data_IF_673394052056
#
_entry.id   IF_673394052056
#
_cell.length_a   1.000
_cell.length_b   1.000
_cell.length_c   1.000
_cell.angle_alpha   90.00
_cell.angle_beta   90.00
_cell.angle_gamma   90.00
#
_symmetry.space_group_name_H-M   'P 1'
#
loop_
_entity.id
_entity.type
_entity.pdbx_description
1 polymer ?
#
# COMPACT_ATOMS: atom_id res chain seq x y z
N UNK A 1 -19.99 -26.79 5.80
CA UNK A 1 -19.42 -25.75 5.93
C UNK A 1 -20.26 -24.42 4.61
N UNK A 2 -20.50 -23.91 5.23
CA UNK A 2 -21.37 -23.03 4.15
C UNK A 2 -21.18 -22.55 3.18
N UNK A 3 -21.25 -22.67 1.48
CA UNK A 3 -20.80 -22.03 0.47
C UNK A 3 -20.99 -20.25 0.24
N UNK A 4 -21.35 -19.85 1.31
CA UNK A 4 -21.18 -18.48 1.47
C UNK A 4 -19.76 -17.83 1.77
N UNK A 5 -19.35 -16.92 0.70
CA UNK A 5 -18.28 -15.99 1.22
C UNK A 5 -19.07 -14.97 2.85
N UNK A 6 -17.70 -14.65 3.38
CA UNK A 6 -17.96 -13.62 4.66
C UNK A 6 -18.64 -12.32 3.85
N UNK A 7 -19.67 -12.04 4.36
CA UNK A 7 -20.24 -10.57 3.76
C UNK A 7 -19.26 -9.90 3.31
N UNK A 8 -18.18 -9.30 4.66
CA UNK A 8 -17.02 -8.46 4.66
C UNK A 8 -16.22 -8.72 3.34
N UNK A 9 -16.20 -10.03 3.47
CA UNK A 9 -15.43 -10.22 1.75
C UNK A 9 -15.54 -9.77 0.92
N UNK A 10 -16.91 -9.96 0.43
CA UNK A 10 -17.77 -9.99 -0.40
C UNK A 10 -17.52 -8.28 -0.94
N UNK A 11 -18.12 -7.59 0.32
CA UNK A 11 -17.91 -5.71 0.46
C UNK A 11 -16.73 -5.56 0.04
N UNK A 12 -15.37 -6.30 0.84
CA UNK A 12 -14.20 -5.47 0.40
C UNK A 12 -14.15 -5.55 -1.37
N UNK A 13 -14.24 -6.74 -1.96
CA UNK A 13 -14.29 -7.35 -3.15
C UNK A 13 -14.63 -6.18 -3.96
N UNK A 14 -15.89 -5.65 -3.63
CA UNK A 14 -16.79 -4.53 -4.44
C UNK A 14 -16.18 -3.58 -4.49
N UNK A 15 -15.61 -2.78 -3.00
CA UNK A 15 -15.01 -1.63 -3.05
C UNK A 15 -13.93 -1.16 -3.82
N UNK A 16 -13.41 -2.39 -3.78
CA UNK A 16 -12.10 -2.40 -4.74
C UNK A 16 -12.86 -2.95 -6.35
N UNK A 17 -13.38 -2.50 -6.65
CA UNK A 17 -14.13 -2.97 -7.48
C UNK A 17 -13.44 -4.50 -8.65
N UNK A 18 -13.79 -5.14 -7.87
CA UNK A 18 -13.37 -6.81 -7.86
C UNK A 18 -14.58 -7.66 -8.65
N UNK A 19 -14.41 -7.97 -9.71
CA UNK A 19 -16.13 -8.71 -10.59
C UNK A 19 -15.72 -10.16 -9.64
N UNK A 20 -16.84 -10.71 -9.56
CA UNK A 20 -17.13 -12.16 -9.43
C UNK A 20 -15.92 -13.16 -9.63
N UNK A 21 -16.28 -13.07 -11.18
CA UNK A 21 -14.94 -13.72 -12.07
C UNK A 21 -13.50 -13.28 -12.15
N UNK A 22 -12.90 -12.13 -11.47
CA UNK A 22 -12.01 -11.75 -11.56
C UNK A 22 -10.97 -13.01 -10.63
N UNK A 23 -9.69 -13.19 -10.87
CA UNK A 23 -8.90 -14.24 -10.12
C UNK A 23 -8.35 -13.08 -8.55
N UNK A 24 -8.56 -13.56 -7.68
CA UNK A 24 -8.05 -13.34 -6.29
C UNK A 24 -7.03 -14.12 -5.95
N UNK A 25 -5.96 -13.15 -5.48
CA UNK A 25 -4.40 -14.16 -5.52
C UNK A 25 -4.21 -14.00 -4.07
N UNK A 26 -4.53 -14.91 -3.49
CA UNK A 26 -5.05 -15.33 -2.09
C UNK A 26 -3.27 -15.63 -1.53
N UNK A 27 -3.26 -14.86 -0.15
CA UNK A 27 -2.06 -15.82 0.72
C UNK A 27 -2.36 -15.49 1.88
N UNK A 28 -2.48 -17.24 2.54
CA UNK A 28 -2.30 -17.73 4.29
C UNK A 28 -0.95 -17.01 4.63
N UNK A 29 -0.67 -16.44 6.03
CA UNK A 29 0.21 -15.97 6.18
C UNK A 29 0.45 -16.45 7.57
N UNK A 30 1.27 -17.12 8.69
CA UNK A 30 1.15 -17.75 10.04
C UNK A 30 2.72 -17.61 9.83
N UNK A 31 3.50 -16.68 11.20
CA UNK A 31 4.70 -16.51 11.51
C UNK A 31 5.49 -16.50 10.70
N UNK A 32 5.64 -15.28 9.54
CA UNK A 32 6.34 -15.27 8.61
C UNK A 32 6.65 -16.04 7.45
N UNK A 33 5.73 -17.58 7.26
CA UNK A 33 5.56 -18.14 6.42
C UNK A 33 4.10 -17.98 5.37
N UNK A 34 4.35 -17.96 4.26
CA UNK A 34 3.21 -17.65 3.62
C UNK A 34 3.09 -18.96 2.46
N UNK A 35 1.41 -19.34 2.20
CA UNK A 35 0.37 -20.14 1.41
C UNK A 35 0.13 -19.73 0.23
N UNK A 36 0.60 -19.71 -0.48
CA UNK A 36 -0.79 -19.12 -2.09
C UNK A 36 -1.60 -19.92 -1.70
N UNK A 37 -2.68 -19.05 -1.84
CA UNK A 37 -4.16 -20.29 -2.08
C UNK A 37 -4.57 -20.04 -3.65
N UNK A 38 -5.28 -20.89 -3.89
CA UNK A 38 -5.92 -21.48 -4.91
C UNK A 38 -7.84 -21.13 -4.82
N UNK A 39 -8.10 -20.11 -4.51
CA UNK A 39 -9.20 -20.07 -4.45
C UNK A 39 -9.73 -19.61 -3.38
N UNK A 40 -10.98 -18.52 -3.62
CA UNK A 40 -11.35 -17.52 -1.68
C UNK A 40 -12.09 -18.86 -0.91
N UNK A 41 -12.74 -20.83 -1.41
CA UNK A 41 -12.97 -21.59 -0.71
C UNK A 41 -11.93 -21.92 0.28
N UNK A 42 -10.67 -22.11 0.27
CA UNK A 42 -9.44 -22.34 0.74
C UNK A 42 -9.28 -21.42 2.34
N UNK A 43 -9.70 -19.95 1.98
CA UNK A 43 -9.28 -19.13 3.19
C UNK A 43 -10.13 -19.60 4.72
N UNK A 44 -11.16 -19.83 4.58
CA UNK A 44 -12.25 -20.12 5.85
C UNK A 44 -10.87 -21.53 6.48
N UNK A 45 -10.59 -22.28 5.58
CA UNK A 45 -9.51 -23.82 6.16
C UNK A 45 -8.54 -22.99 7.04
N UNK A 46 -7.88 -22.16 6.35
CA UNK A 46 -6.63 -21.72 6.70
C UNK A 46 -6.68 -21.13 7.51
N UNK A 47 -7.57 -19.69 8.03
CA UNK A 47 -8.04 -19.10 8.89
C UNK A 47 -7.92 -19.79 10.32
N UNK A 48 -9.48 -20.97 10.09
CA UNK A 48 -9.46 -21.92 11.40
C UNK A 48 -7.81 -22.34 11.70
N UNK A 49 -7.48 -22.79 11.10
CA UNK A 49 -6.24 -23.51 11.43
C UNK A 49 -4.76 -21.91 12.02
N UNK A 50 -5.68 -20.96 12.70
CA UNK A 50 -5.08 -19.45 12.75
C UNK A 50 -3.81 -19.00 12.01
N UNK A 51 -4.18 -19.14 10.45
CA UNK A 51 -3.41 -18.28 9.56
C UNK A 51 -4.30 -16.86 9.06
N UNK A 52 -3.39 -15.93 9.23
CA UNK A 52 -4.15 -14.84 8.66
C UNK A 52 -4.21 -14.80 7.35
N UNK A 53 -5.33 -14.19 6.24
CA UNK A 53 -5.71 -14.02 5.14
C UNK A 53 -5.03 -12.97 4.73
N UNK A 54 -4.84 -12.91 3.05
CA UNK A 54 -4.33 -11.65 2.51
C UNK A 54 -4.68 -12.04 1.30
N UNK A 55 -4.48 -10.62 0.60
CA UNK A 55 -4.66 -11.00 -1.22
C UNK A 55 -3.48 -9.92 -1.48
N UNK A 56 -3.27 -10.22 -3.10
CA UNK A 56 -2.60 -8.78 -3.48
C UNK A 56 -3.74 -8.01 -4.19
N UNK A 57 -3.99 -6.60 -3.71
CA UNK A 57 -5.13 -5.91 -3.90
C UNK A 57 -5.02 -5.16 -5.42
N UNK A 58 -3.99 -4.90 -5.87
CA UNK A 58 -4.09 -4.48 -7.45
C UNK A 58 -4.41 -5.83 -8.17
N UNK A 59 -4.08 -7.44 -7.79
CA UNK A 59 -4.58 -8.35 -8.54
C UNK A 59 -3.77 -8.52 -9.83
N UNK A 60 -3.83 -9.27 -10.59
CA UNK A 60 -3.14 -9.63 -12.18
C UNK A 60 -2.47 -10.73 -11.71
N UNK A 61 -1.86 -11.34 -10.34
CA UNK A 61 -0.23 -12.22 -10.31
C UNK A 61 0.14 -12.39 -8.53
N UNK A 62 0.93 -13.16 -8.43
CA UNK A 62 1.41 -12.94 -7.12
C UNK A 62 2.73 -12.82 -6.95
N UNK A 63 3.54 -11.61 -8.30
CA UNK A 63 4.78 -11.27 -8.16
C UNK A 63 4.62 -9.83 -8.78
N UNK A 64 5.54 -9.03 -8.43
CA UNK A 64 5.50 -7.67 -8.99
C UNK A 64 5.75 -7.98 -10.51
N UNK A 65 6.36 -8.90 -11.19
CA UNK A 65 6.19 -8.55 -12.48
C UNK A 65 4.86 -9.12 -13.19
N UNK A 66 4.45 -9.72 -12.54
CA UNK A 66 2.95 -10.03 -13.12
C UNK A 66 1.71 -8.94 -13.44
N UNK A 67 2.22 -7.92 -12.05
CA UNK A 67 1.02 -6.58 -11.91
C UNK A 67 1.24 -6.14 -12.87
N UNK A 68 0.56 -5.46 -13.92
CA UNK A 68 0.40 -4.14 -14.78
C UNK A 68 -0.59 -3.44 -14.43
N UNK A 69 -1.19 -3.00 -13.84
CA UNK A 69 -2.13 -2.30 -13.05
C UNK A 69 -3.00 -1.75 -11.50
N UNK A 70 -2.73 -1.01 -11.01
CA UNK A 70 -3.00 -0.61 -9.90
C UNK A 70 -4.27 0.19 -9.83
N UNK A 71 -5.46 -1.14 -8.50
CA UNK A 71 -6.48 -0.94 -8.23
C UNK A 71 -6.82 0.08 -7.47
N UNK A 72 -5.27 0.19 -6.46
CA UNK A 72 -6.06 1.37 -5.30
C UNK A 72 -4.95 1.80 -4.96
N UNK A 73 -4.37 2.66 -4.02
CA UNK A 73 -3.65 3.66 -3.40
C UNK A 73 -3.96 3.07 -1.84
N UNK A 74 -3.00 2.80 -0.95
CA UNK A 74 -3.36 1.63 0.47
C UNK A 74 -1.90 1.99 1.31
N UNK A 75 -2.44 2.66 2.68
CA UNK A 75 -1.15 2.52 3.50
C UNK A 75 -2.07 1.99 5.44
N UNK A 76 -0.83 1.80 5.71
CA UNK A 76 -1.62 1.67 7.24
C UNK A 76 0.01 2.23 8.05
N UNK A 77 -0.47 2.43 9.44
CA UNK A 77 0.26 3.17 10.39
C UNK A 77 0.20 1.62 11.55
N UNK A 78 1.20 1.51 12.02
CA UNK A 78 1.53 0.86 13.43
C UNK A 78 2.47 0.66 14.55
N UNK A 79 2.03 1.98 14.72
CA UNK A 79 2.67 3.24 15.74
C UNK A 79 1.70 3.96 16.48
N UNK A 80 0.61 3.99 16.04
CA UNK A 80 -0.60 4.90 16.48
C UNK A 80 -1.83 4.24 17.04
N UNK A 81 -2.68 5.05 17.46
CA UNK A 81 -4.16 4.08 18.03
C UNK A 81 -5.12 4.18 17.19
N UNK A 82 -6.12 3.07 16.99
CA UNK A 82 -6.62 3.24 16.03
C UNK A 82 -7.37 4.03 15.52
N UNK A 83 -8.29 4.82 16.46
CA UNK A 83 -8.97 6.34 16.85
C UNK A 83 -8.09 7.05 15.74
N UNK A 84 -7.03 7.70 15.78
CA UNK A 84 -6.00 8.40 15.18
C UNK A 84 -5.74 7.96 13.51
N UNK A 85 -5.92 6.66 13.51
CA UNK A 85 -5.83 6.01 12.30
C UNK A 85 -6.59 6.12 11.58
N UNK A 86 -8.11 6.19 11.69
CA UNK A 86 -9.18 6.37 11.31
C UNK A 86 -9.16 8.00 10.59
N UNK A 87 -8.68 8.64 11.29
CA UNK A 87 -8.90 10.32 10.98
C UNK A 87 -7.79 10.65 9.98
N UNK A 88 -6.87 10.30 10.40
CA UNK A 88 -5.49 10.79 9.94
C UNK A 88 -5.34 11.59 8.67
N UNK A 89 -6.17 11.44 7.52
CA UNK A 89 -6.21 11.56 6.39
C UNK A 89 -6.89 12.92 6.65
N UNK A 90 -7.89 13.53 7.29
CA UNK A 90 -8.25 15.15 7.22
C UNK A 90 -7.32 15.89 7.68
N UNK A 91 -6.41 16.32 8.33
CA UNK A 91 -5.66 17.26 8.92
C UNK A 91 -4.84 17.50 7.68
N UNK A 92 -4.45 16.18 6.71
CA UNK A 92 -3.51 16.64 5.67
C UNK A 92 -3.90 16.66 4.06
N UNK A 93 -5.18 17.17 4.35
CA UNK A 93 -6.19 17.41 3.32
C UNK A 93 -6.27 16.41 2.42
N UNK A 94 -6.22 15.11 2.70
CA UNK A 94 -6.82 14.02 1.86
C UNK A 94 -7.97 13.79 1.58
N UNK A 95 -8.04 13.40 0.26
CA UNK A 95 -10.05 13.07 0.06
C UNK A 95 -10.31 11.71 1.25
N UNK A 96 -11.05 11.94 1.30
CA UNK A 96 -11.86 10.95 2.16
C UNK A 96 -11.67 9.28 1.73
N UNK A 97 -10.96 8.54 2.24
CA UNK A 97 -10.84 7.31 1.63
C UNK A 97 -12.25 6.25 1.26
N UNK A 98 -11.94 5.70 0.06
CA UNK A 98 -13.22 4.43 -0.50
C UNK A 98 -13.55 4.18 0.59
N UNK A 99 -12.92 3.32 1.82
CA UNK A 99 -12.76 2.57 2.87
C UNK A 99 -12.06 2.30 3.82
N UNK A 100 -12.08 1.55 5.09
CA UNK A 100 -11.00 1.54 5.90
C UNK A 100 -11.50 0.41 6.58
N UNK A 101 -10.05 -0.32 6.43
CA UNK A 101 -10.52 -1.97 7.08
C UNK A 101 -9.50 -1.98 8.73
N UNK A 102 -10.05 -2.30 9.49
CA UNK A 102 -9.62 -2.97 10.82
C UNK A 102 -9.26 -3.79 11.25
N UNK A 103 -7.83 -4.07 11.15
CA UNK A 103 -7.06 -5.51 10.43
C UNK A 103 -7.59 -6.46 11.56
N UNK A 104 -7.84 -6.41 12.66
CA UNK A 104 -8.38 -7.35 13.78
C UNK A 104 -7.27 -7.36 15.10
N UNK A 105 -5.93 -6.67 14.16
CA UNK A 105 -4.63 -5.93 14.92
C UNK A 105 -4.95 -4.82 15.15
N UNK A 106 -3.80 -4.24 15.27
CA UNK A 106 -3.38 -2.95 15.70
C UNK A 106 -3.57 -1.59 14.78
N UNK A 107 -3.75 -2.34 13.37
CA UNK A 107 -3.75 -1.24 12.13
C UNK A 107 -5.63 -1.02 11.65
N UNK A 108 -5.23 -0.26 10.95
CA UNK A 108 -5.94 -0.04 9.71
C UNK A 108 -5.62 0.69 8.67
N UNK A 109 -5.70 -0.61 7.54
CA UNK A 109 -6.03 -0.22 5.93
C UNK A 109 -6.44 0.66 5.61
N UNK A 110 -6.02 1.94 4.76
CA UNK A 110 -6.98 2.79 4.44
C UNK A 110 -6.50 2.99 3.12
N UNK A 111 -7.88 2.42 1.80
CA UNK A 111 -7.95 2.49 0.94
C UNK A 111 -8.32 3.71 0.22
N UNK A 112 -7.60 3.74 -1.36
CA UNK A 112 -8.07 4.76 -2.09
C UNK A 112 -8.42 4.26 -3.36
N UNK A 113 -9.74 4.12 -3.55
CA UNK A 113 -9.95 3.49 -4.78
C UNK A 113 -9.81 4.43 -6.28
N UNK A 114 -9.14 3.94 -7.14
CA UNK A 114 -9.33 4.47 -8.34
C UNK A 114 -10.63 4.11 -9.39
N UNK A 115 -11.12 5.00 -10.00
CA UNK A 115 -12.54 5.07 -11.16
C UNK A 115 -12.12 3.85 -11.51
N UNK A 116 -11.34 3.26 -12.76
CA UNK A 116 -10.51 2.03 -12.90
C UNK A 116 -9.11 2.09 -13.05
N UNK A 117 -8.52 0.76 -13.20
CA UNK A 117 -7.09 0.61 -13.04
C UNK A 117 -6.57 1.60 -13.57
N UNK A 118 -5.34 1.94 -12.93
CA UNK A 118 -4.05 3.01 -13.69
C UNK A 118 -2.84 1.93 -14.10
N UNK A 119 -2.37 2.25 -15.21
CA UNK A 119 -0.65 1.69 -15.43
C UNK A 119 0.00 1.75 -14.17
N UNK A 120 0.70 0.37 -14.36
CA UNK A 120 1.32 -0.03 -12.59
C UNK A 120 2.42 0.81 -12.43
N UNK A 121 3.02 1.76 -13.69
CA UNK A 121 4.08 2.60 -13.13
C UNK A 121 3.91 4.25 -12.58
N UNK A 122 2.75 4.45 -13.29
CA UNK A 122 1.84 5.51 -12.46
C UNK A 122 1.15 5.17 -10.94
N UNK A 123 1.11 4.03 -10.49
CA UNK A 123 0.56 3.68 -9.38
C UNK A 123 1.84 3.93 -8.37
N UNK A 124 3.26 3.35 -9.09
CA UNK A 124 4.10 2.56 -8.13
C UNK A 124 4.63 3.97 -7.67
N UNK A 125 4.72 5.12 -8.18
CA UNK A 125 5.54 6.34 -8.29
C UNK A 125 4.49 7.46 -6.97
N UNK A 126 3.21 7.09 -7.27
CA UNK A 126 2.13 7.86 -6.91
C UNK A 126 1.98 6.89 -5.31
N UNK A 127 1.97 5.68 -5.22
CA UNK A 127 2.06 4.85 -3.68
C UNK A 127 3.01 5.39 -3.43
N UNK A 128 4.30 5.08 -3.85
CA UNK A 128 5.99 5.65 -3.09
C UNK A 128 5.24 7.22 -2.63
N UNK A 129 5.37 8.09 -3.39
CA UNK A 129 4.90 9.67 -3.18
C UNK A 129 3.64 9.65 -1.51
N UNK A 130 2.58 9.06 -1.91
CA UNK A 130 1.73 8.94 -0.47
C UNK A 130 2.44 8.66 0.36
N UNK A 131 3.31 6.92 0.47
CA UNK A 131 4.05 6.99 1.74
C UNK A 131 4.68 7.94 2.20
N UNK A 132 5.74 8.35 1.27
CA UNK A 132 6.31 9.33 1.90
C UNK A 132 6.11 11.00 2.50
N UNK A 133 4.84 10.83 1.95
CA UNK A 133 3.84 12.15 2.32
C UNK A 133 3.26 11.86 3.36
N UNK A 134 2.83 10.41 3.83
CA UNK A 134 2.48 10.14 5.32
C UNK A 134 3.09 9.26 6.23
N UNK A 135 3.96 10.37 6.97
CA UNK A 135 5.23 10.43 8.23
C UNK A 135 4.59 9.65 8.85
N UNK A 136 5.22 8.08 9.63
CA UNK A 136 5.04 7.22 9.99
C UNK A 136 4.00 6.15 9.46
N UNK A 137 4.06 6.15 8.34
CA UNK A 137 3.13 5.25 7.42
C UNK A 137 3.82 4.04 7.74
N UNK A 138 3.80 2.70 6.93
CA UNK A 138 4.82 1.41 6.86
C UNK A 138 5.30 2.33 5.05
N UNK A 139 6.76 2.19 4.87
CA UNK A 139 7.21 2.43 3.66
C UNK A 139 7.44 1.19 2.92
N UNK A 140 7.03 0.16 3.38
CA UNK A 140 7.21 -1.29 2.41
C UNK A 140 6.19 -1.77 1.39
N UNK A 141 4.70 -0.72 1.73
CA UNK A 141 3.67 -1.18 1.20
C UNK A 141 3.83 -0.13 -0.36
N UNK A 142 4.71 -0.39 -1.13
CA UNK A 142 4.62 0.08 -2.19
C UNK A 142 5.26 -0.87 -3.42
N UNK A 143 4.98 -1.97 -3.22
CA UNK A 143 5.35 -3.17 -4.30
C UNK A 143 4.16 -3.41 -4.87
N UNK A 144 4.06 -3.78 -6.46
CA UNK A 144 2.62 -3.58 -6.63
C UNK A 144 2.12 -4.97 -6.95
N UNK A 145 2.78 -6.25 -6.30
CA UNK A 145 1.99 -7.02 -5.42
C UNK A 145 1.77 -7.23 -4.31
N UNK A 146 1.67 -6.47 -3.68
CA UNK A 146 0.94 -6.06 -2.24
C UNK A 146 0.50 -6.74 -1.44
N UNK A 147 0.63 -8.11 -0.98
CA UNK A 147 -0.63 -8.21 0.17
C UNK A 147 -1.31 -7.30 1.26
N UNK A 148 -2.22 -7.79 1.15
CA UNK A 148 -3.28 -6.86 2.52
C UNK A 148 -4.09 -7.64 2.99
N UNK A 149 -4.81 -7.52 3.91
CA UNK A 149 -5.50 -8.24 4.79
C UNK A 149 -6.78 -8.37 4.34
N UNK A 150 -7.52 -9.70 3.91
CA UNK A 150 -9.33 -9.67 3.40
C UNK A 150 -9.69 -9.68 4.90
N UNK A 151 -10.97 -9.42 4.51
CA UNK A 151 -12.04 -8.79 5.34
C UNK A 151 -12.81 -10.39 5.90
N UNK A 152 -13.31 -10.32 6.74
CA UNK A 152 -14.23 -11.65 6.99
C UNK A 152 -13.26 -12.62 7.69
N UNK A 153 -11.97 -12.28 8.16
CA UNK A 153 -11.02 -13.62 8.71
C UNK A 153 -10.70 -12.74 9.75
N UNK A 154 -10.10 -14.15 10.85
CA UNK A 154 -9.61 -13.78 12.29
C UNK A 154 -7.93 -13.20 11.99
N UNK A 155 -8.16 -12.49 13.11
CA UNK A 155 -6.26 -11.84 13.16
C UNK A 155 -6.25 -12.86 14.08
N UNK A 156 -4.52 -12.79 14.69
CA UNK A 156 -3.83 -13.69 15.16
C UNK A 156 -4.22 -13.08 16.75
N UNK A 157 -4.74 -12.13 17.59
CA UNK A 157 -5.70 -11.26 18.22
C UNK A 157 -7.00 -12.36 18.82
N UNK A 158 -7.46 -12.78 17.64
CA UNK A 158 -8.97 -13.11 17.50
C UNK A 158 -10.20 -12.89 17.19
N UNK A 159 -9.80 -10.82 17.23
CA UNK A 159 -10.77 -10.32 16.27
C UNK A 159 -10.61 -10.59 14.56
N UNK A 160 -11.96 -10.37 13.77
CA UNK A 160 -12.18 -10.24 12.88
C UNK A 160 -11.74 -9.06 12.33
N UNK A 161 -11.03 -9.00 10.68
CA UNK A 161 -10.90 -8.28 10.33
C UNK A 161 -11.88 -7.50 9.37
N UNK A 162 -12.44 -6.26 9.43
CA UNK A 162 -14.12 -5.92 9.31
C UNK A 162 -13.85 -4.30 8.43
N UNK A 163 -14.24 -4.09 7.78
CA UNK A 163 -14.51 -2.46 7.32
C UNK A 163 -15.50 -1.71 8.45
N UNK A 164 -14.70 -0.37 8.45
CA UNK A 164 -14.59 0.31 9.95
C UNK A 164 -15.19 1.49 8.98
N UNK A 165 -15.10 2.17 7.82
CA UNK A 165 -15.45 2.94 7.21
C UNK A 165 -15.36 2.90 5.83
N UNK A 166 -16.46 3.43 4.91
CA UNK A 166 -17.12 2.91 3.77
C UNK A 166 -17.53 4.42 3.31
N UNK A 167 -16.87 5.53 2.21
CA UNK A 167 -17.73 6.01 1.78
C UNK A 167 -17.95 5.47 0.38
N UNK A 168 -17.32 4.80 -0.34
CA UNK A 168 -17.48 3.81 -1.30
C UNK A 168 -16.95 5.33 -2.54
N UNK A 169 -16.66 6.34 -2.33
CA UNK A 169 -16.12 7.02 -3.22
C UNK A 169 -15.03 6.44 -4.03
N UNK A 170 -14.77 6.55 -5.17
CA UNK A 170 -13.99 6.36 -6.08
C UNK A 170 -12.94 7.89 -6.41
N UNK A 171 -11.94 7.67 -5.98
CA UNK A 171 -10.73 8.78 -6.22
C UNK A 171 -9.63 9.00 -7.90
N UNK A 172 -10.14 9.99 -8.60
CA UNK A 172 -9.27 10.17 -9.72
C UNK A 172 -8.02 9.95 -9.93
N UNK A 173 -6.99 9.80 -10.25
CA UNK A 173 -5.36 9.92 -9.94
C UNK A 173 -5.20 10.80 -10.18
N UNK A 174 -5.59 11.99 -10.38
CA UNK A 174 -5.37 13.89 -10.43
C UNK A 174 -5.37 14.79 -8.94
N UNK A 175 -6.86 13.70 -8.41
CA UNK A 175 -6.98 14.62 -6.96
C UNK A 175 -6.01 13.85 -6.21
N UNK A 176 -5.40 12.46 -6.38
CA UNK A 176 -4.70 12.10 -5.16
C UNK A 176 -3.37 12.50 -5.37
N UNK A 177 -3.17 12.70 -6.58
CA UNK A 177 -1.33 13.37 -7.07
C UNK A 177 -1.42 14.65 -6.62
N UNK A 178 -2.25 15.40 -6.49
CA UNK A 178 -1.81 16.86 -6.08
C UNK A 178 -1.93 16.82 -4.62
N UNK A 179 -2.82 15.80 -3.53
CA UNK A 179 -2.26 15.51 -2.46
C UNK A 179 -1.47 14.96 -1.81
N UNK A 180 -0.47 14.51 -2.85
CA UNK A 180 0.45 13.49 -2.35
C UNK A 180 2.06 13.99 -3.52
N UNK A 181 1.98 14.98 -2.77
CA UNK A 181 3.22 15.53 -3.94
C UNK A 181 4.94 14.88 -3.69
N UNK A 182 5.52 14.79 -4.82
CA UNK A 182 6.68 14.21 -5.05
C UNK A 182 7.30 14.78 -4.12
N UNK A 183 8.24 14.02 -3.21
CA UNK A 183 9.38 14.68 -2.59
C UNK A 183 10.31 15.36 -2.92
N UNK A 184 10.75 17.09 -2.51
CA UNK A 184 11.91 18.01 -3.29
C UNK A 184 12.94 17.29 -3.28
N UNK A 185 13.70 16.30 -3.99
CA UNK A 185 14.64 15.95 -4.11
C UNK A 185 15.53 17.26 -3.71
N UNK A 186 15.94 17.25 -2.52
CA UNK A 186 17.15 18.13 -1.83
C UNK A 186 18.67 17.64 -3.07
N UNK A 187 18.94 18.37 -3.94
CA UNK A 187 20.11 17.96 -4.73
C UNK A 187 21.19 17.24 -3.86
N UNK A 188 21.93 16.72 -4.23
CA UNK A 188 22.91 16.45 -3.55
C UNK A 188 24.40 17.88 -3.47
N UNK A 189 24.51 18.28 -2.22
CA UNK A 189 25.26 19.20 -1.89
C UNK A 189 26.32 19.29 -2.97
N UNK A 190 26.68 20.52 -3.84
CA UNK A 190 27.64 20.77 -4.55
C UNK A 190 28.98 20.46 -3.66
N UNK A 191 29.95 19.44 -4.50
CA UNK A 191 31.46 18.91 -3.95
C UNK A 191 32.22 20.62 -3.33
N UNK A 192 32.55 20.02 -2.57
CA UNK A 192 33.61 21.02 -2.01
C UNK A 192 34.49 21.41 -3.07
N UNK A 193 35.20 22.62 -3.13
CA UNK A 193 36.32 22.37 -3.78
C UNK A 193 37.56 22.49 -3.41
N UNK A 194 38.38 21.32 -4.37
CA UNK A 194 39.34 20.68 -4.45
C UNK A 194 40.41 22.08 -4.40
N UNK A 195 41.60 22.32 -3.19
CA UNK A 195 41.96 23.33 -3.19
C UNK A 195 43.37 22.75 -4.11
N UNK A 196 43.78 24.24 -4.52
CA UNK A 196 44.78 24.15 -5.50
C UNK A 196 46.63 23.83 -5.46
N UNK A 197 46.40 22.99 -6.30
CA UNK A 197 48.42 23.14 -5.83
C UNK A 197 48.71 24.24 -6.45
N UNK A 198 49.48 24.86 -5.83
CA UNK A 198 49.79 26.20 -6.42
C UNK A 198 51.15 25.71 -7.34
N UNK A 199 50.98 26.67 -8.04
CA UNK A 199 52.47 26.46 -9.25
C UNK A 199 53.39 27.90 -9.11
N UNK A 200 54.15 27.85 -8.57
CA UNK A 200 54.90 28.91 -8.41
C UNK A 200 55.86 28.94 -9.32
N UNK A 201 55.50 30.18 -10.42
CA UNK A 201 56.62 30.45 -11.10
C UNK A 201 57.57 31.25 -10.94
N UNK A 202 58.76 31.23 -10.82
CA UNK A 202 59.98 32.82 -10.91
C UNK A 202 60.83 32.55 -11.63
N UNK A 203 60.94 32.90 -13.56
CA UNK A 203 61.28 34.20 -13.41
C UNK A 203 63.15 34.13 -12.86
N UNK A 204 63.90 34.22 -13.66
CA UNK A 204 64.19 34.92 -15.18
C UNK A 204 65.73 34.90 -16.23
N UNK A 205 66.02 35.10 -17.12
CA UNK A 205 67.38 36.01 -17.30
C UNK A 205 68.42 35.09 -18.21
N UNK A 206 68.15 35.55 -19.84
CA UNK A 206 69.73 35.30 -20.85
C UNK A 206 70.76 36.15 -20.62
N UNK A 207 71.77 35.95 -21.15
CA UNK A 207 71.83 36.48 -22.08
C UNK A 207 71.63 35.20 -23.23
#
# INVERSE_FOLDING_TARGET
>A
MSNILPEETQRHLELLGYEETDPKFLRAILNNQGKKLNGLRKAEYWNQKGWGIYFVVNGCGHSDKEVFEGRALFCEFDDRPVEEQIDFWQPLGLPEPTFQLHTGGKSIHTYWVFPRPIAIGLWSELQADLLTHLVGSDQTIKNPSRVMRLAGYKHQTGDVARIVNQSGKKTPYEVLRRRSPTPRHHSPRLAKPQRGSLIAAVHSRNP
#
